data_IF_792048666187
#
_entry.id   IF_792048666187
#
_cell.length_a   1.000
_cell.length_b   1.000
_cell.length_c   1.000
_cell.angle_alpha   90.00
_cell.angle_beta   90.00
_cell.angle_gamma   90.00
#
_symmetry.space_group_name_H-M   'P 1'
#
loop_
_entity.id
_entity.type
_entity.pdbx_description
1 polymer ?
#
# COMPACT_ATOMS: atom_id res chain seq x y z
N UNK A 1 19.78 -0.41 0.54
CA UNK A 1 18.71 -0.96 -0.69
C UNK A 1 20.57 -1.90 -1.32
N UNK A 2 20.96 -1.46 -1.74
CA UNK A 2 22.59 -2.36 -2.63
C UNK A 2 23.01 -2.92 -1.49
N UNK A 3 23.49 -2.82 -0.19
CA UNK A 3 24.22 -3.24 0.64
C UNK A 3 23.71 -4.70 1.11
N UNK A 4 22.12 -4.81 1.39
CA UNK A 4 20.92 -5.61 1.70
C UNK A 4 20.96 -6.85 0.49
N UNK A 5 20.54 -6.51 -0.61
CA UNK A 5 21.27 -7.18 -1.86
C UNK A 5 22.57 -8.17 -2.22
N UNK A 6 23.42 -7.22 -1.58
CA UNK A 6 24.71 -7.74 -1.70
C UNK A 6 25.21 -8.73 -0.97
N UNK A 7 24.35 -8.49 0.40
CA UNK A 7 24.64 -9.92 1.41
C UNK A 7 23.75 -11.00 1.50
N UNK A 8 22.36 -10.58 0.43
CA UNK A 8 21.74 -11.95 -0.16
C UNK A 8 22.34 -12.57 -1.05
N UNK A 9 22.86 -11.64 -2.14
CA UNK A 9 22.71 -12.45 -3.37
C UNK A 9 24.65 -11.86 -3.60
N UNK A 10 25.67 -12.93 -3.32
CA UNK A 10 26.94 -11.88 -3.11
C UNK A 10 27.78 -12.11 -4.69
N UNK A 11 27.06 -12.48 -5.88
CA UNK A 11 27.00 -12.17 -7.13
C UNK A 11 26.91 -10.97 -7.58
N UNK A 12 26.36 -10.20 -6.79
CA UNK A 12 25.93 -8.67 -6.99
C UNK A 12 27.00 -7.65 -6.09
N UNK A 13 28.60 -8.40 -5.54
CA UNK A 13 29.47 -7.72 -4.85
C UNK A 13 29.66 -6.60 -5.86
N UNK A 14 30.03 -6.65 -6.94
CA UNK A 14 30.47 -5.02 -7.76
C UNK A 14 29.95 -4.63 -8.53
N UNK A 15 28.43 -5.19 -8.55
CA UNK A 15 27.12 -3.92 -9.01
C UNK A 15 27.24 -2.77 -8.61
N UNK A 16 26.66 -1.54 -8.91
CA UNK A 16 26.39 -0.53 -9.49
C UNK A 16 24.77 -0.06 -9.45
N UNK A 17 24.70 0.37 -8.36
CA UNK A 17 23.06 1.48 -8.71
C UNK A 17 23.52 2.33 -9.48
N UNK A 18 23.00 2.66 -11.09
CA UNK A 18 22.66 3.29 -11.92
C UNK A 18 21.24 4.38 -11.57
N UNK A 19 20.97 4.25 -11.00
CA UNK A 19 19.52 5.24 -10.82
C UNK A 19 18.46 4.36 -9.79
N UNK A 20 18.14 5.66 -9.29
CA UNK A 20 17.21 5.04 -8.20
C UNK A 20 16.05 6.68 -8.09
N UNK A 21 14.67 5.71 -8.01
CA UNK A 21 13.90 6.43 -8.00
C UNK A 21 12.54 6.42 -6.05
N UNK A 22 11.98 7.23 -6.26
CA UNK A 22 10.96 7.14 -4.95
C UNK A 22 9.63 7.53 -5.20
N UNK A 23 8.56 6.82 -4.99
CA UNK A 23 7.42 7.69 -5.00
C UNK A 23 6.65 7.88 -3.55
N UNK A 24 5.30 8.77 -3.63
CA UNK A 24 4.74 8.36 -2.47
C UNK A 24 3.76 7.18 -2.52
N UNK A 25 3.65 6.00 -1.78
CA UNK A 25 2.46 4.77 -1.29
C UNK A 25 1.62 5.15 -0.49
N UNK A 26 0.73 5.04 -0.90
CA UNK A 26 -0.95 5.02 0.09
C UNK A 26 -0.75 3.60 0.87
N UNK A 27 -0.95 3.51 2.27
CA UNK A 27 -1.10 2.94 3.04
C UNK A 27 -1.70 2.66 3.83
N UNK A 28 -2.60 1.81 4.07
CA UNK A 28 -3.92 1.29 5.00
C UNK A 28 -3.40 0.91 5.88
N UNK A 29 -4.20 0.98 7.17
CA UNK A 29 -3.55 0.62 8.70
C UNK A 29 -3.19 -1.29 8.66
N UNK A 30 -4.50 -1.95 7.95
CA UNK A 30 -4.12 -3.32 7.91
C UNK A 30 -4.06 -3.65 6.41
N UNK A 31 -3.42 -3.24 5.75
CA UNK A 31 -2.29 -3.22 4.15
C UNK A 31 -2.97 -3.72 3.63
N UNK A 32 -4.46 -3.93 3.63
CA UNK A 32 -5.64 -4.45 2.47
C UNK A 32 -5.76 -3.17 1.60
N UNK A 33 -6.15 -3.58 0.46
CA UNK A 33 -6.91 -2.24 -0.38
C UNK A 33 -8.01 -1.65 0.02
N UNK A 34 -8.18 -0.29 -0.32
CA UNK A 34 -9.86 0.12 0.53
C UNK A 34 -10.65 0.30 -1.17
N UNK A 35 -11.25 -0.34 -0.99
CA UNK A 35 -13.04 0.02 -1.82
C UNK A 35 -13.77 0.46 -1.09
N UNK A 36 -14.77 1.29 -1.58
CA UNK A 36 -16.08 1.73 -0.88
C UNK A 36 -16.84 2.81 -2.10
N UNK A 37 -17.97 3.03 -1.47
CA UNK A 37 -18.61 4.77 -2.29
C UNK A 37 -18.67 5.33 -1.68
N UNK A 38 -18.63 6.95 -2.31
CA UNK A 38 -18.52 8.27 -1.23
C UNK A 38 -20.05 8.73 -1.57
N UNK A 39 -20.33 8.50 -2.58
CA UNK A 39 -22.09 8.53 -2.78
C UNK A 39 -22.75 7.42 -3.91
N UNK A 40 -23.42 7.41 -4.33
CA UNK A 40 -24.05 6.24 -5.37
C UNK A 40 -23.83 5.99 -6.63
N UNK A 41 -23.20 7.23 -7.18
CA UNK A 41 -22.54 7.64 -8.54
C UNK A 41 -20.78 7.74 -8.27
N UNK A 42 -20.23 7.61 -7.17
CA UNK A 42 -18.85 7.87 -6.67
C UNK A 42 -18.03 6.79 -5.89
N UNK A 43 -17.93 6.15 -7.06
CA UNK A 43 -16.77 4.94 -6.61
C UNK A 43 -15.36 5.11 -6.29
N UNK A 44 -14.46 5.08 -5.41
CA UNK A 44 -13.16 4.71 -5.31
C UNK A 44 -12.68 3.29 -4.82
N UNK A 45 -11.19 3.43 -5.56
CA UNK A 45 -10.21 2.10 -4.73
C UNK A 45 -8.90 2.72 -4.32
N UNK A 46 -8.42 2.89 -3.29
CA UNK A 46 -7.27 3.14 -2.82
C UNK A 46 -6.26 2.37 -2.05
N UNK A 47 -4.99 2.54 -1.26
CA UNK A 47 -4.66 2.05 -0.31
C UNK A 47 -4.08 0.56 -0.13
N UNK A 48 -3.81 0.73 -2.03
CA UNK A 48 -2.75 -1.08 -2.12
C UNK A 48 -1.61 -1.27 -1.53
N UNK A 49 -1.19 -0.45 -0.63
CA UNK A 49 -0.02 -0.70 0.40
C UNK A 49 1.08 -1.38 -0.32
N UNK A 50 1.41 -1.16 -1.20
CA UNK A 50 2.53 -1.85 -1.97
C UNK A 50 2.12 -3.06 -3.45
N UNK A 51 0.97 -3.29 -3.30
CA UNK A 51 0.53 -4.33 -3.76
C UNK A 51 0.20 -3.59 -5.39
N UNK A 52 0.03 -2.16 -5.93
CA UNK A 52 -0.52 -1.67 -6.57
C UNK A 52 -0.13 -2.43 -8.18
N UNK A 53 0.86 -2.80 -8.30
CA UNK A 53 0.91 -3.41 -9.34
C UNK A 53 0.36 -4.67 -9.72
N UNK A 54 -0.18 -5.13 -8.58
CA UNK A 54 -0.57 -6.71 -9.16
C UNK A 54 -2.25 -6.52 -8.54
N UNK A 55 -2.52 -5.45 -8.15
CA UNK A 55 -3.98 -5.49 -7.47
C UNK A 55 -5.04 -4.49 -8.23
N UNK A 56 -4.14 -3.30 -8.66
CA UNK A 56 -4.75 -2.28 -9.78
C UNK A 56 -5.51 -2.89 -11.25
N UNK A 57 -5.38 -3.66 -11.50
CA UNK A 57 -5.50 -4.27 -12.48
C UNK A 57 -6.95 -4.92 -12.54
N UNK A 58 -7.03 -5.67 -10.98
CA UNK A 58 -8.35 -6.17 -10.68
C UNK A 58 -8.77 -5.45 -10.47
N UNK A 59 -8.48 -4.03 -9.47
CA UNK A 59 -9.58 -2.88 -8.92
C UNK A 59 -9.76 -2.50 -9.82
N UNK A 60 -9.57 -1.96 -11.23
CA UNK A 60 -10.13 -1.45 -12.37
C UNK A 60 -10.73 -2.08 -12.98
N UNK A 61 -10.99 -3.53 -13.02
CA UNK A 61 -11.83 -4.70 -13.93
C UNK A 61 -13.31 -4.48 -12.82
N UNK A 62 -12.71 -4.49 -11.42
CA UNK A 62 -14.19 -5.14 -10.36
C UNK A 62 -14.79 -3.29 -10.41
N UNK A 63 -14.16 -2.08 -10.37
CA UNK A 63 -14.94 -1.26 -11.17
C UNK A 63 -15.52 -0.59 -11.61
N UNK A 64 -15.19 -1.13 -13.02
CA UNK A 64 -16.29 -1.42 -14.31
C UNK A 64 -16.98 -2.41 -14.22
N UNK A 65 -17.11 -3.45 -13.62
CA UNK A 65 -18.17 -4.64 -12.98
C UNK A 65 -19.14 -3.57 -12.36
N UNK A 66 -18.84 -2.62 -11.44
CA UNK A 66 -19.59 -2.00 -10.51
C UNK A 66 -20.50 -1.10 -11.25
N UNK A 67 -19.66 -0.15 -11.90
CA UNK A 67 -20.75 0.74 -13.25
C UNK A 67 -21.76 0.22 -14.09
N UNK A 68 -20.95 -0.97 -14.50
CA UNK A 68 -22.17 -1.99 -15.48
C UNK A 68 -22.83 -2.52 -14.66
N UNK A 69 -23.35 -2.39 -13.28
CA UNK A 69 -24.63 -2.89 -12.67
C UNK A 69 -24.03 -4.34 -11.64
N UNK A 70 -22.59 -4.71 -12.10
CA UNK A 70 -22.30 -6.02 -11.67
C UNK A 70 -21.32 -5.83 -10.43
N UNK A 71 -21.89 -5.37 -8.78
CA UNK A 71 -21.68 -4.84 -8.07
C UNK A 71 -20.80 -6.03 -7.06
N UNK A 72 -21.56 -7.16 -7.09
CA UNK A 72 -21.31 -8.45 -6.18
C UNK A 72 -19.73 -8.42 -6.28
N UNK A 73 -18.43 -8.59 -7.20
CA UNK A 73 -16.96 -8.84 -6.65
C UNK A 73 -16.57 -7.33 -6.33
N UNK A 74 -17.07 -6.23 -6.81
CA UNK A 74 -16.71 -4.87 -5.82
C UNK A 74 -16.76 -4.82 -4.46
N UNK A 75 -18.66 -5.12 -4.00
CA UNK A 75 -18.52 -5.12 -2.79
C UNK A 75 -18.05 -6.58 -1.61
N UNK A 76 -17.33 -7.48 -1.91
CA UNK A 76 -16.34 -8.05 -1.55
C UNK A 76 -15.19 -7.24 -1.27
N UNK A 77 -14.97 -6.36 -1.71
CA UNK A 77 -13.07 -5.84 -1.26
C UNK A 77 -13.68 -4.54 -0.46
N UNK A 78 -15.12 -3.95 -0.54
CA UNK A 78 -15.77 -2.78 0.23
C UNK A 78 -15.97 -3.33 1.80
N UNK A 79 -16.17 -4.65 1.67
CA UNK A 79 -16.71 -5.58 2.96
C UNK A 79 -15.42 -5.49 4.52
N UNK A 80 -14.34 -4.99 3.50
CA UNK A 80 -13.12 -4.82 4.56
C UNK A 80 -13.13 -3.80 5.59
N UNK A 81 -13.07 -3.94 6.69
CA UNK A 81 -12.38 -2.97 7.50
C UNK A 81 -11.62 -2.31 7.78
N UNK A 82 -11.72 -0.94 7.32
CA UNK A 82 -10.02 -0.03 7.47
C UNK A 82 -10.42 1.05 9.06
N UNK A 83 -10.19 0.85 9.75
CA UNK A 83 -9.50 2.23 10.99
C UNK A 83 -8.98 2.76 10.15
N UNK A 84 -9.33 3.94 11.10
CA UNK A 84 -8.81 5.10 10.98
C UNK A 84 -7.36 5.28 11.73
N UNK A 85 -6.09 5.72 11.01
CA UNK A 85 -4.87 5.87 11.61
C UNK A 85 -4.92 6.77 13.27
N UNK A 86 -4.19 6.25 14.31
CA UNK A 86 -4.87 6.74 15.42
C UNK A 86 -4.39 8.19 15.68
N UNK A 87 -4.99 8.88 16.55
CA UNK A 87 -4.36 10.28 16.31
C UNK A 87 -5.04 11.26 14.94
N UNK A 88 -5.18 10.67 13.89
CA UNK A 88 -5.77 11.31 12.58
C UNK A 88 -4.71 12.04 11.84
N UNK A 89 -5.17 13.37 11.29
CA UNK A 89 -3.95 13.57 10.37
C UNK A 89 -2.55 13.84 11.07
N UNK A 90 -3.07 14.23 12.14
CA UNK A 90 -1.66 15.41 13.04
C UNK A 90 -0.87 14.34 13.61
N UNK A 91 -0.95 13.08 13.57
CA UNK A 91 -0.45 12.28 14.30
C UNK A 91 -0.13 10.71 13.30
N UNK A 92 -0.86 10.86 12.19
CA UNK A 92 -0.08 9.78 11.16
C UNK A 92 1.42 10.05 10.98
N UNK A 93 1.79 10.82 10.75
CA UNK A 93 3.33 11.32 10.12
C UNK A 93 4.35 10.62 11.05
N UNK A 94 3.85 11.39 12.59
CA UNK A 94 5.01 11.17 13.60
C UNK A 94 4.75 9.60 14.41
N UNK A 95 3.76 9.29 14.27
CA UNK A 95 3.13 7.99 14.42
C UNK A 95 4.10 6.38 13.77
N UNK A 96 3.88 6.93 12.22
CA UNK A 96 4.65 6.05 11.42
C UNK A 96 6.50 6.46 11.64
N UNK A 97 6.58 7.27 11.80
CA UNK A 97 8.06 7.65 12.13
C UNK A 97 8.55 6.93 12.62
N UNK A 98 8.15 7.33 13.80
CA UNK A 98 8.31 6.54 15.42
C UNK A 98 8.06 5.04 15.37
N UNK A 99 7.55 4.60 14.47
CA UNK A 99 7.14 3.18 14.41
C UNK A 99 8.14 2.94 13.49
N UNK A 100 8.97 3.66 12.42
CA UNK A 100 9.80 3.09 11.63
C UNK A 100 11.21 2.93 12.18
N UNK A 101 11.41 3.90 12.86
CA UNK A 101 12.54 4.53 13.61
C UNK A 101 12.49 3.38 14.54
N UNK A 102 11.66 2.91 15.87
CA UNK A 102 11.86 1.64 16.41
C UNK A 102 12.34 0.44 15.52
N UNK A 103 11.52 0.13 14.88
CA UNK A 103 11.78 -1.39 14.03
C UNK A 103 12.93 -0.86 12.87
N UNK A 104 13.69 -0.04 13.30
CA UNK A 104 14.94 0.70 12.26
C UNK A 104 16.13 0.23 13.77
N UNK A 105 15.68 0.22 14.84
CA UNK A 105 16.82 0.16 16.17
C UNK A 105 16.76 -1.30 16.32
N UNK A 106 15.49 -2.15 16.06
CA UNK A 106 15.24 -3.67 16.40
C UNK A 106 16.00 -4.53 15.67
N UNK A 107 15.95 -3.69 14.37
CA UNK A 107 16.87 -4.53 13.15
C UNK A 107 18.27 -4.36 13.47
N UNK A 108 19.10 -3.36 14.39
CA UNK A 108 20.47 -2.56 14.06
C UNK A 108 20.84 -4.01 15.64
N UNK A 109 19.71 -4.15 16.40
CA UNK A 109 20.29 -5.12 17.40
C UNK A 109 20.14 -6.64 17.36
#
# INVERSE_FOLDING_TARGET
MLKRAQRVFPQLADARVEYCWGGNVDITQNRAPHFGKLADNILFAHGFSGHGVALTGLAGKLVAEAISGQAERFDVFAKIPHARFPGGRRFKVPALLLATSYFRLRDML
#
